data_IF_093174584778
#
_entry.id   IF_093174584778
#
_cell.length_a   1.000
_cell.length_b   1.000
_cell.length_c   1.000
_cell.angle_alpha   90.00
_cell.angle_beta   90.00
_cell.angle_gamma   90.00
#
_symmetry.space_group_name_H-M   'P 1'
#
loop_
_entity.id
_entity.type
_entity.pdbx_description
1 polymer ?
#
# COMPACT_ATOMS: atom_id res chain seq x y z
N UNK A 1 11.10 -2.37 -3.95
CA UNK A 1 10.57 -2.32 -5.66
C UNK A 1 9.32 -2.98 -4.90
N UNK A 2 8.30 -2.90 -5.04
CA UNK A 2 6.94 -3.49 -5.10
C UNK A 2 6.89 -5.04 -5.79
N UNK A 3 6.56 -6.50 -5.02
CA UNK A 3 6.49 -7.05 -6.67
C UNK A 3 5.72 -7.44 -6.87
N UNK A 4 5.66 -7.85 -8.83
CA UNK A 4 4.43 -7.85 -9.47
C UNK A 4 3.07 -8.81 -9.03
N UNK A 5 3.28 -10.01 -7.98
CA UNK A 5 2.36 -10.35 -7.26
C UNK A 5 1.08 -9.14 -6.60
N UNK A 6 1.58 -7.61 -6.00
CA UNK A 6 1.02 -6.94 -5.39
C UNK A 6 0.65 -6.69 -6.50
N UNK A 7 1.31 -5.92 -7.34
CA UNK A 7 0.12 -5.68 -8.58
C UNK A 7 -1.32 -6.35 -8.92
N UNK A 8 -0.83 -7.56 -9.02
CA UNK A 8 -1.65 -8.33 -9.83
C UNK A 8 -2.89 -8.56 -8.77
N UNK A 9 -2.64 -8.53 -7.70
CA UNK A 9 -3.90 -8.74 -6.31
C UNK A 9 -4.52 -7.09 -6.44
N UNK A 10 -3.72 -6.00 -6.27
CA UNK A 10 -4.36 -4.51 -6.54
C UNK A 10 -5.37 -4.69 -7.73
N UNK A 11 -5.16 -4.95 -9.05
CA UNK A 11 -5.94 -4.84 -10.55
C UNK A 11 -6.99 -5.95 -9.89
N UNK A 12 -7.45 -7.23 -9.28
CA UNK A 12 -8.33 -8.31 -9.00
C UNK A 12 -9.01 -8.14 -8.04
N UNK A 13 -8.71 -7.39 -6.97
CA UNK A 13 -9.19 -6.81 -5.63
C UNK A 13 -10.59 -6.53 -6.11
N UNK A 14 -11.78 -7.06 -5.18
CA UNK A 14 -13.02 -6.88 -5.04
C UNK A 14 -13.20 -6.10 -4.89
N UNK A 15 -14.35 -5.02 -5.02
CA UNK A 15 -14.93 -3.94 -4.77
C UNK A 15 -15.17 -4.22 -3.31
N UNK A 16 -14.66 -3.28 -1.99
CA UNK A 16 -15.50 -3.12 -1.12
C UNK A 16 -14.16 -4.38 -0.13
N UNK A 17 -12.87 -4.79 -0.83
CA UNK A 17 -11.84 -5.47 -0.15
C UNK A 17 -10.81 -4.96 -0.42
N UNK A 18 -10.32 -5.14 0.98
CA UNK A 18 -8.60 -4.49 1.14
C UNK A 18 -7.56 -5.91 1.42
N UNK A 19 -6.47 -5.28 0.59
CA UNK A 19 -5.13 -6.14 0.96
C UNK A 19 -4.03 -5.12 2.11
N UNK A 20 -3.54 -6.02 2.86
CA UNK A 20 -2.56 -5.17 4.16
C UNK A 20 -1.62 -5.70 3.61
N UNK A 21 -0.57 -5.03 4.05
CA UNK A 21 0.63 -4.84 3.77
C UNK A 21 1.55 -4.67 5.00
N UNK A 22 2.58 -5.58 5.86
CA UNK A 22 2.99 -4.55 6.85
C UNK A 22 4.49 -3.58 6.48
N UNK A 23 4.32 -2.54 7.32
CA UNK A 23 5.16 -1.84 7.61
C UNK A 23 7.04 -1.83 6.99
N UNK A 24 7.12 -3.13 7.42
CA UNK A 24 8.66 -3.65 6.80
C UNK A 24 8.53 -3.87 5.28
N UNK A 25 7.98 -4.98 4.95
CA UNK A 25 7.43 -4.59 3.57
C UNK A 25 7.47 -3.68 2.85
N UNK A 26 6.63 -2.42 3.55
CA UNK A 26 6.00 -1.03 2.60
C UNK A 26 7.39 -0.80 2.39
N UNK A 27 8.26 -0.44 3.95
CA UNK A 27 9.80 0.93 3.51
C UNK A 27 10.61 -0.31 2.44
N UNK A 28 11.14 -1.71 2.52
CA UNK A 28 11.88 -2.19 1.61
C UNK A 28 10.93 -2.40 0.38
N UNK A 29 9.66 -2.74 -0.40
CA UNK A 29 9.25 -2.04 -1.51
C UNK A 29 9.19 -0.57 -2.25
N UNK A 30 9.16 0.08 -1.11
CA UNK A 30 8.64 1.66 -1.63
C UNK A 30 9.63 2.82 -1.18
N UNK A 31 10.89 2.45 -0.36
CA UNK A 31 11.43 3.37 0.05
C UNK A 31 12.94 2.46 0.49
N UNK A 32 13.24 1.91 -0.22
CA UNK A 32 14.49 0.96 0.15
C UNK A 32 15.58 1.73 0.71
N UNK A 33 15.95 1.78 2.35
CA UNK A 33 17.29 1.83 2.74
C UNK A 33 16.85 3.48 3.36
N UNK A 34 15.97 4.02 3.49
CA UNK A 34 15.30 5.03 4.10
C UNK A 34 15.07 5.03 5.72
N UNK A 35 15.35 3.82 5.99
CA UNK A 35 15.22 3.43 7.84
C UNK A 35 13.74 2.73 7.90
N UNK A 36 13.41 1.43 8.99
CA UNK A 36 12.12 1.54 9.45
C UNK A 36 12.63 2.14 11.18
N UNK A 37 11.35 2.66 11.58
CA UNK A 37 10.95 2.90 12.66
C UNK A 37 11.01 4.36 12.75
N UNK A 38 10.15 5.46 13.01
CA UNK A 38 9.06 5.28 12.02
C UNK A 38 8.87 4.63 10.28
N UNK A 39 8.09 4.31 10.06
CA UNK A 39 7.44 4.21 8.36
C UNK A 39 7.65 5.36 7.74
N UNK A 40 8.63 5.53 6.80
CA UNK A 40 8.89 6.53 6.17
C UNK A 40 7.66 7.60 5.09
N UNK A 41 7.75 8.47 5.32
CA UNK A 41 6.97 9.46 4.28
C UNK A 41 6.94 8.96 2.93
N UNK A 42 8.16 8.54 2.44
CA UNK A 42 8.75 8.40 1.17
C UNK A 42 7.33 7.59 0.79
N UNK A 43 8.16 6.12 1.61
CA UNK A 43 7.34 4.65 1.09
C UNK A 43 5.71 4.96 1.24
N UNK A 44 5.27 5.97 2.55
CA UNK A 44 3.82 6.17 2.38
C UNK A 44 3.31 6.79 0.81
N UNK A 45 3.77 7.66 0.62
CA UNK A 45 3.62 8.33 -0.50
C UNK A 45 3.65 7.69 -2.11
N UNK A 46 5.16 6.83 -1.98
CA UNK A 46 4.92 5.85 -3.11
C UNK A 46 3.68 4.40 -3.50
N UNK A 47 4.02 4.05 -2.16
CA UNK A 47 2.55 2.79 -1.69
C UNK A 47 1.27 3.81 -2.60
N UNK A 48 1.08 5.14 -1.97
CA UNK A 48 -0.25 5.60 -2.33
C UNK A 48 -0.10 5.70 -3.84
N UNK A 49 0.81 6.29 -4.65
CA UNK A 49 1.14 6.49 -5.65
C UNK A 49 0.78 5.15 -6.59
N UNK A 50 1.35 4.38 -6.31
CA UNK A 50 0.75 2.95 -7.04
C UNK A 50 -0.02 2.35 -6.51
N UNK A 51 -0.80 2.75 -5.66
CA UNK A 51 -2.40 1.89 -5.25
C UNK A 51 -3.20 2.48 -6.50
N UNK A 52 -3.03 3.88 -6.74
CA UNK A 52 -3.75 4.71 -7.07
C UNK A 52 -3.66 4.11 -9.13
N UNK A 53 -2.76 3.13 -9.06
CA UNK A 53 -2.69 2.93 -10.78
C UNK A 53 -3.37 1.69 -10.52
N UNK A 54 -4.35 1.12 -9.66
CA UNK A 54 -5.12 -0.10 -9.69
C UNK A 54 -6.29 0.59 -8.77
N UNK A 55 -6.67 2.22 -9.02
CA UNK A 55 -7.64 2.05 -8.61
C UNK A 55 -7.99 1.88 -7.38
N UNK A 56 -7.02 1.67 -6.08
CA UNK A 56 -6.64 1.43 -4.82
C UNK A 56 -6.89 2.74 -3.97
N UNK A 57 -7.40 3.25 -3.07
CA UNK A 57 -6.61 3.79 -1.63
C UNK A 57 -5.58 3.50 -1.35
N UNK A 58 -4.91 4.24 -0.90
CA UNK A 58 -4.01 3.66 0.44
C UNK A 58 -3.67 4.55 1.67
N UNK A 59 -3.95 3.21 2.83
CA UNK A 59 -4.19 4.27 4.57
C UNK A 59 -3.15 3.90 4.86
N UNK A 60 -2.35 4.32 5.60
CA UNK A 60 -1.52 3.46 6.67
C UNK A 60 -2.19 3.56 8.32
N UNK A 61 -1.56 2.52 9.25
CA UNK A 61 -2.52 2.38 10.57
C UNK A 61 -1.48 2.29 10.97
N UNK A 62 -0.66 2.80 11.46
CA UNK A 62 0.36 3.23 12.56
C UNK A 62 0.13 2.06 13.97
N UNK A 63 -0.66 2.06 14.54
CA UNK A 63 -0.94 1.02 15.78
C UNK A 63 -1.24 -0.87 15.56
N UNK A 64 -0.87 -0.53 14.11
CA UNK A 64 -1.01 -2.06 13.14
C UNK A 64 0.47 -2.12 12.79
N UNK A 65 1.25 -1.19 12.51
CA UNK A 65 2.07 -1.41 11.72
C UNK A 65 2.41 -1.83 10.30
N UNK A 66 0.85 -1.25 9.36
CA UNK A 66 0.37 -2.13 8.44
C UNK A 66 0.04 -0.79 7.35
N UNK A 67 0.48 -0.94 6.02
CA UNK A 67 -0.42 -0.33 5.03
C UNK A 67 -1.39 -0.74 4.33
N UNK A 68 -3.17 -0.39 4.17
CA UNK A 68 -3.68 -1.34 3.62
C UNK A 68 -4.28 -0.51 2.01
N UNK A 69 -4.49 -1.01 1.04
CA UNK A 69 -4.83 -0.80 0.34
C UNK A 69 -6.57 -1.62 0.00
N UNK A 70 -7.19 -0.33 -0.51
CA UNK A 70 -8.74 -0.56 -0.75
C UNK A 70 -9.24 -0.07 -1.91
N UNK A 71 -9.76 -1.00 -2.31
CA UNK A 71 -10.45 -0.77 -3.55
C UNK A 71 -11.66 0.36 -4.10
N UNK A 72 -11.12 1.31 -4.61
CA UNK A 72 -11.82 2.87 -5.06
C UNK A 72 -13.18 2.28 -5.17
N UNK A 73 -14.22 2.23 -4.11
CA UNK A 73 -15.60 3.05 -4.76
C UNK A 73 -16.36 4.06 -5.07
N UNK A 74 -16.88 4.52 -6.27
CA UNK A 74 -17.19 5.38 -6.64
C UNK A 74 -18.38 5.73 -5.65
N UNK A 75 -18.39 6.40 -4.48
CA UNK A 75 -19.74 6.94 -3.73
C UNK A 75 -21.23 6.57 -4.77
N UNK A 76 -21.97 5.78 -4.53
CA UNK A 76 -23.66 5.40 -5.23
C UNK A 76 -24.20 6.57 -4.87
#
# INVERSE_FOLDING_TARGET
MPPEALANILRELPLRVATAVPDDLLEAWFAPGAGMDPLSEEAKAAAAEFGWRFECEFKHYPDRMEGVFWKWVPAI
#
